data_IF_176014922104
#
_entry.id   IF_176014922104
#
_cell.length_a   1.000
_cell.length_b   1.000
_cell.length_c   1.000
_cell.angle_alpha   90.00
_cell.angle_beta   90.00
_cell.angle_gamma   90.00
#
_symmetry.space_group_name_H-M   'P 1'
#
loop_
_entity.id
_entity.type
_entity.pdbx_description
1 polymer ?
#
# COMPACT_ATOMS: atom_id res chain seq x y z
N UNK A 1 -20.32 -10.40 15.51
CA UNK A 1 -19.03 -10.12 15.01
C UNK A 1 -18.21 -10.04 16.88
N UNK A 2 -17.09 -10.93 16.54
CA UNK A 2 -16.10 -10.48 17.95
C UNK A 2 -15.17 -9.95 17.96
N UNK A 3 -14.98 -8.57 18.66
CA UNK A 3 -13.96 -7.85 18.39
C UNK A 3 -12.47 -8.36 19.36
N UNK A 4 -11.71 -8.52 18.78
CA UNK A 4 -10.06 -9.04 19.44
C UNK A 4 -9.22 -7.75 19.35
N UNK A 5 -8.43 -8.02 20.16
CA UNK A 5 -6.88 -6.74 20.72
C UNK A 5 -6.11 -7.38 19.75
N UNK A 6 -5.04 -6.18 19.04
CA UNK A 6 -4.34 -6.17 17.96
C UNK A 6 -4.38 -5.27 16.96
N UNK A 7 -3.86 -5.33 15.69
CA UNK A 7 -4.25 -4.47 14.47
C UNK A 7 -4.01 -5.51 13.42
N UNK A 8 -3.58 -5.18 12.41
CA UNK A 8 -3.37 -5.40 11.22
C UNK A 8 -2.96 -6.98 10.82
N UNK A 9 -1.73 -7.43 11.79
CA UNK A 9 -0.93 -8.03 12.16
C UNK A 9 -1.46 -8.87 13.27
N UNK A 10 -2.83 -9.29 13.34
CA UNK A 10 -3.45 -10.32 14.58
C UNK A 10 -3.91 -11.35 13.60
N UNK A 11 -4.65 -11.25 12.44
CA UNK A 11 -4.27 -12.65 12.06
C UNK A 11 -2.53 -13.36 11.49
N UNK A 12 -2.79 -14.64 11.43
CA UNK A 12 -1.38 -15.17 11.23
C UNK A 12 -1.67 -15.07 10.30
N UNK A 13 0.41 -15.37 9.75
CA UNK A 13 0.75 -14.85 8.12
C UNK A 13 0.98 -13.64 7.99
N UNK A 14 0.33 -12.58 8.55
CA UNK A 14 0.68 -11.00 8.40
C UNK A 14 1.75 -10.61 9.38
N UNK A 15 2.65 -9.40 8.38
CA UNK A 15 3.51 -8.60 9.14
C UNK A 15 3.47 -7.24 8.40
N UNK A 16 3.66 -6.41 9.49
CA UNK A 16 3.45 -4.86 8.77
C UNK A 16 4.56 -4.34 9.67
N UNK A 17 4.95 -3.08 9.10
CA UNK A 17 6.33 -2.21 9.58
C UNK A 17 5.80 -1.14 8.74
N UNK A 18 6.23 0.09 9.18
CA UNK A 18 6.29 1.32 8.90
C UNK A 18 7.92 2.27 9.08
N UNK A 19 8.04 3.00 8.03
CA UNK A 19 9.44 3.83 8.45
C UNK A 19 8.99 5.00 7.37
N UNK A 20 10.53 6.28 7.89
CA UNK A 20 10.56 7.30 7.94
C UNK A 20 11.18 7.17 6.28
N UNK A 21 10.47 7.66 5.29
CA UNK A 21 11.40 8.01 3.56
C UNK A 21 11.57 9.34 3.15
N UNK A 22 10.58 10.49 3.92
CA UNK A 22 10.45 11.96 3.88
C UNK A 22 9.78 12.40 2.76
N UNK A 23 8.27 11.79 2.72
CA UNK A 23 7.14 11.95 1.83
C UNK A 23 7.15 13.56 1.67
N UNK A 24 6.66 13.98 2.99
CA UNK A 24 6.36 15.43 3.30
C UNK A 24 7.39 15.83 4.18
N UNK A 25 7.56 15.55 5.44
CA UNK A 25 8.54 16.25 6.52
C UNK A 25 10.17 15.17 6.27
N UNK A 26 10.82 16.39 6.62
CA UNK A 26 12.15 15.54 6.90
C UNK A 26 12.91 15.06 8.14
N UNK A 27 11.32 15.44 9.20
CA UNK A 27 11.66 14.84 10.67
C UNK A 27 11.84 13.48 10.69
N UNK A 28 12.86 13.00 11.21
CA UNK A 28 12.64 11.77 11.22
C UNK A 28 12.00 10.64 11.89
N UNK A 29 11.15 10.89 13.09
CA UNK A 29 10.58 10.69 14.24
C UNK A 29 9.09 10.33 13.41
N UNK A 30 8.84 10.78 12.29
CA UNK A 30 7.59 10.65 11.51
C UNK A 30 7.94 9.53 10.60
N UNK A 31 7.10 8.33 10.39
CA UNK A 31 6.96 7.21 9.68
C UNK A 31 5.90 8.00 8.66
N UNK A 32 6.03 7.93 7.58
CA UNK A 32 5.63 7.87 6.18
C UNK A 32 5.19 6.65 5.13
N UNK A 33 6.14 5.43 5.63
CA UNK A 33 5.71 4.88 4.61
C UNK A 33 5.23 3.64 5.72
N UNK A 34 4.17 2.48 5.11
CA UNK A 34 3.69 1.68 5.40
C UNK A 34 4.00 0.38 4.89
N UNK A 35 4.16 -0.94 4.91
CA UNK A 35 4.13 -1.93 4.45
C UNK A 35 3.52 -3.27 4.94
N UNK A 36 2.37 -4.00 4.94
CA UNK A 36 1.78 -5.01 5.19
C UNK A 36 2.18 -6.03 4.55
N UNK A 37 2.60 -7.46 4.50
CA UNK A 37 3.15 -8.15 3.80
C UNK A 37 2.38 -9.47 4.14
N UNK A 38 1.77 -10.23 3.32
CA UNK A 38 1.18 -11.63 3.97
C UNK A 38 3.02 -12.64 3.58
N UNK A 39 2.76 -13.36 4.29
CA UNK A 39 3.45 -14.74 4.02
C UNK A 39 3.13 -16.20 2.84
N UNK A 40 2.08 -15.53 2.43
CA UNK A 40 1.43 -16.45 1.06
C UNK A 40 0.54 -15.48 0.10
N UNK A 41 0.43 -15.99 -0.65
CA UNK A 41 -0.66 -15.11 -2.04
C UNK A 41 -1.99 -15.41 -1.09
N UNK A 42 -2.39 -14.29 -1.38
CA UNK A 42 -3.76 -14.11 -0.76
C UNK A 42 -5.22 -13.92 -1.57
N UNK A 43 -5.91 -14.52 -1.34
CA UNK A 43 -7.32 -13.81 -2.39
C UNK A 43 -7.25 -11.98 -2.19
N UNK A 44 -7.29 -11.08 -3.32
CA UNK A 44 -7.74 -9.92 -2.09
C UNK A 44 -8.56 -8.93 -3.54
N UNK A 45 -9.44 -7.88 -2.68
CA UNK A 45 -10.54 -7.18 -3.12
C UNK A 45 -10.25 -6.18 -2.23
N UNK A 46 -10.93 -5.08 -3.30
CA UNK A 46 -10.63 -3.56 -3.14
C UNK A 46 -12.50 -2.73 -3.69
N UNK A 47 -12.57 -1.92 -3.03
CA UNK A 47 -13.30 -0.93 -3.29
C UNK A 47 -13.05 0.54 -3.44
N UNK A 48 -13.61 1.35 -4.42
CA UNK A 48 -12.75 2.57 -4.83
C UNK A 48 -13.69 3.88 -5.17
N UNK A 49 -13.33 4.56 -4.96
CA UNK A 49 -14.37 5.68 -5.22
C UNK A 49 -14.74 5.59 -6.34
N UNK A 50 -16.29 6.67 -6.41
CA UNK A 50 -16.62 6.50 -7.75
C UNK A 50 -16.33 8.44 -8.41
N UNK A 51 -15.40 8.96 -7.54
CA UNK A 51 -15.14 10.19 -8.37
C UNK A 51 -14.33 10.19 -9.35
N UNK A 52 -14.66 11.12 -10.28
CA UNK A 52 -13.77 10.92 -12.13
C UNK A 52 -12.64 11.46 -11.79
N UNK A 53 -12.06 11.93 -10.60
CA UNK A 53 -10.43 12.03 -10.48
C UNK A 53 -9.81 11.61 -9.07
N UNK A 54 -8.97 10.17 -9.79
CA UNK A 54 -8.71 9.24 -8.72
C UNK A 54 -7.06 9.74 -8.71
N UNK A 55 -6.98 9.45 -7.37
CA UNK A 55 -5.63 9.18 -7.37
C UNK A 55 -4.45 8.00 -8.13
N UNK A 56 -3.59 8.22 -8.66
CA UNK A 56 -2.87 7.37 -9.25
C UNK A 56 -2.90 5.85 -8.87
N UNK A 57 -2.70 5.99 -7.63
CA UNK A 57 -2.28 4.82 -6.78
C UNK A 57 -3.24 3.47 -7.11
N UNK A 58 -4.56 4.52 -6.93
CA UNK A 58 -5.91 3.65 -6.79
C UNK A 58 -5.85 3.07 -8.76
N UNK A 59 -5.55 3.41 -9.48
CA UNK A 59 -5.96 3.08 -10.73
C UNK A 59 -4.21 1.75 -11.18
N UNK A 60 -3.38 1.86 -10.39
CA UNK A 60 -2.20 1.04 -10.22
C UNK A 60 -2.94 -0.71 -9.36
N UNK A 61 -3.28 0.11 -7.83
CA UNK A 61 -4.10 -1.03 -7.67
C UNK A 61 -5.39 -1.83 -8.32
N UNK A 62 -5.78 -1.04 -9.35
CA UNK A 62 -6.94 -2.02 -10.21
C UNK A 62 -6.25 -2.95 -10.67
N UNK A 63 -5.60 -2.54 -11.27
CA UNK A 63 -4.29 -3.31 -12.44
C UNK A 63 -4.20 -4.42 -11.63
N UNK A 64 -3.39 -4.34 -10.36
CA UNK A 64 -2.54 -5.35 -10.16
C UNK A 64 -3.66 -6.35 -9.22
N UNK A 65 -5.07 -6.17 -9.12
CA UNK A 65 -6.01 -6.86 -8.68
C UNK A 65 -7.15 -7.18 -9.43
N UNK A 66 -6.71 -7.07 -10.50
CA UNK A 66 -7.38 -7.57 -11.62
C UNK A 66 -7.50 -9.98 -11.48
N UNK A 67 -6.53 -9.94 -11.44
CA UNK A 67 -6.38 -11.81 -11.49
C UNK A 67 -7.12 -11.89 -9.62
N UNK A 68 -7.68 -11.00 -8.99
CA UNK A 68 -8.17 -11.03 -7.73
C UNK A 68 -6.98 -11.94 -6.53
N UNK A 69 -6.11 -11.39 -7.01
CA UNK A 69 -5.21 -12.23 -5.58
C UNK A 69 -3.55 -10.90 -5.46
N UNK A 70 -3.08 -10.57 -4.34
CA UNK A 70 -2.15 -9.60 -4.17
C UNK A 70 -1.25 -10.61 -2.51
N UNK A 71 -0.37 -10.29 -2.36
CA UNK A 71 0.83 -10.28 -1.28
C UNK A 71 1.08 -9.31 -0.52
N UNK A 72 1.10 -8.70 -0.41
CA UNK A 72 0.75 -7.47 0.38
C UNK A 72 0.22 -5.70 0.12
N UNK A 73 0.36 -4.89 0.83
CA UNK A 73 -0.23 -3.53 0.55
C UNK A 73 1.18 -2.75 1.18
N UNK A 74 1.39 -1.89 0.54
CA UNK A 74 2.48 -0.50 0.43
C UNK A 74 1.85 0.90 0.36
N UNK A 75 1.40 1.45 1.19
CA UNK A 75 1.38 2.99 1.50
C UNK A 75 1.90 3.86 1.87
N UNK A 76 1.45 5.05 1.41
CA UNK A 76 2.29 6.38 1.79
C UNK A 76 1.28 7.14 2.36
N UNK A 77 1.90 8.21 3.47
CA UNK A 77 1.36 9.45 4.00
C UNK A 77 2.06 10.65 3.57
N UNK A 78 1.62 12.02 3.84
CA UNK A 78 1.99 13.29 3.24
C UNK A 78 1.59 13.74 1.94
N UNK A 79 1.48 12.73 0.67
CA UNK A 79 1.02 13.52 -0.21
C UNK A 79 -0.39 12.68 -0.66
N UNK A 80 -1.05 13.52 -1.12
CA UNK A 80 -2.24 12.51 -1.56
C UNK A 80 -2.35 12.00 -2.91
N UNK A 81 -1.33 11.99 -3.45
CA UNK A 81 -1.05 11.11 -4.70
C UNK A 81 -2.32 11.47 -5.92
N UNK A 82 -2.66 12.32 -5.74
CA UNK A 82 -3.80 12.78 -6.64
C UNK A 82 -3.31 13.98 -7.46
N UNK A 83 -3.74 13.83 -8.67
CA UNK A 83 -3.21 15.06 -9.77
C UNK A 83 -1.95 15.48 -9.69
N UNK A 84 -0.87 14.84 -9.74
CA UNK A 84 0.45 14.81 -8.91
C UNK A 84 1.14 14.43 -10.72
N UNK A 85 1.96 15.26 -11.16
CA UNK A 85 2.93 14.85 -12.48
C UNK A 85 3.43 13.18 -12.35
N UNK A 86 3.54 12.85 -13.47
CA UNK A 86 3.82 11.32 -13.19
C UNK A 86 3.91 10.54 -11.75
N UNK A 87 2.27 10.52 -11.23
CA UNK A 87 2.17 10.15 -10.36
C UNK A 87 1.62 8.29 -9.89
N UNK A 88 1.35 7.93 -11.26
CA UNK A 88 1.02 7.15 -11.89
C UNK A 88 2.47 6.04 -12.00
N UNK A 89 3.89 6.63 -13.11
CA UNK A 89 4.80 5.90 -12.56
C UNK A 89 5.40 5.69 -11.90
N UNK A 90 5.43 6.51 -10.46
CA UNK A 90 5.71 6.91 -8.97
C UNK A 90 5.01 5.48 -8.41
N UNK A 91 3.77 5.56 -8.37
CA UNK A 91 2.94 4.17 -7.65
C UNK A 91 3.14 3.14 -8.34
N UNK A 92 3.93 2.88 -9.89
CA UNK A 92 4.33 1.47 -10.30
C UNK A 92 5.56 1.11 -9.97
N UNK A 93 6.55 2.27 -9.41
CA UNK A 93 7.62 2.08 -8.65
C UNK A 93 7.82 1.85 -7.41
N UNK A 94 6.79 2.32 -6.95
CA UNK A 94 6.72 1.96 -5.49
C UNK A 94 6.42 0.80 -5.41
N UNK A 95 5.34 -0.16 -6.11
CA UNK A 95 4.84 -1.46 -5.92
C UNK A 95 6.10 -2.01 -6.44
N UNK A 96 6.96 -2.13 -7.49
CA UNK A 96 7.94 -2.91 -8.12
C UNK A 96 8.98 -2.97 -6.94
N UNK A 97 9.18 -1.52 -6.65
CA UNK A 97 10.41 -1.87 -5.17
C UNK A 97 9.63 -2.47 -3.91
N UNK A 98 8.73 -2.37 -3.34
CA UNK A 98 8.42 -3.26 -2.56
C UNK A 98 8.13 -4.47 -2.64
N UNK A 99 8.07 -5.14 -4.00
CA UNK A 99 7.92 -6.49 -4.52
C UNK A 99 9.73 -7.40 -4.69
N UNK A 100 10.04 -6.54 -5.01
CA UNK A 100 11.25 -6.46 -4.91
C UNK A 100 12.26 -6.74 -3.87
N UNK A 101 12.08 -6.10 -2.56
CA UNK A 101 12.73 -6.02 -1.43
C UNK A 101 11.81 -6.78 -0.62
N UNK A 102 11.07 -7.70 -0.80
CA UNK A 102 10.06 -8.90 -0.20
C UNK A 102 10.26 -9.97 -0.97
N UNK A 103 10.60 -9.78 -2.23
CA UNK A 103 11.07 -11.38 -2.80
C UNK A 103 9.65 -11.53 -3.46
N UNK A 104 8.26 -10.81 -3.42
CA UNK A 104 6.93 -11.09 -4.04
C UNK A 104 6.76 -10.63 -5.44
#
# INVERSE_FOLDING_TARGET
MKQIPGGVTAPKGFRAWGVHCGVKSKKADKKDLALILSDQECAAAAVYTMNRVKAAPLYVTMEHLEDGTAWGVAANSGNANACCPMSHEYAEEMARLAARATGR
#
